data_IF_633604058486
#
_entry.id   IF_633604058486
#
_cell.length_a   1.000
_cell.length_b   1.000
_cell.length_c   1.000
_cell.angle_alpha   90.00
_cell.angle_beta   90.00
_cell.angle_gamma   90.00
#
_symmetry.space_group_name_H-M   'P 1'
#
loop_
_entity.id
_entity.type
_entity.pdbx_description
1 polymer ?
#
# COMPACT_ATOMS: atom_id res chain seq x y z
N UNK A 1 -54.34 3.87 -46.03
CA UNK A 1 -53.89 5.08 -44.74
C UNK A 1 -54.23 4.68 -43.99
N UNK A 2 -53.21 3.97 -43.09
CA UNK A 2 -52.63 3.16 -41.72
C UNK A 2 -52.77 4.66 -40.69
N UNK A 3 -53.53 4.45 -39.53
CA UNK A 3 -53.32 4.82 -38.66
C UNK A 3 -53.91 4.07 -37.49
N UNK A 4 -52.60 3.75 -36.39
CA UNK A 4 -52.69 3.81 -34.71
C UNK A 4 -53.93 3.11 -34.25
N UNK A 5 -53.15 2.35 -33.35
CA UNK A 5 -53.76 2.26 -31.91
C UNK A 5 -52.98 1.34 -31.14
N UNK A 6 -52.36 1.99 -29.74
CA UNK A 6 -51.81 1.21 -28.68
C UNK A 6 -52.08 0.11 -28.11
N UNK A 7 -51.47 -0.52 -27.44
CA UNK A 7 -52.04 -1.49 -25.84
C UNK A 7 -50.07 -1.64 -26.08
N UNK A 8 -50.32 -1.94 -24.47
CA UNK A 8 -48.85 -2.61 -24.03
C UNK A 8 -48.65 -3.74 -23.37
N UNK A 9 -47.71 -4.66 -23.37
CA UNK A 9 -47.42 -5.38 -21.86
C UNK A 9 -46.07 -5.75 -21.97
N UNK A 10 -45.21 -5.11 -21.25
CA UNK A 10 -44.27 -5.55 -20.26
C UNK A 10 -43.20 -6.35 -20.75
N UNK A 11 -41.37 -6.56 -21.21
CA UNK A 11 -40.98 -7.28 -20.50
C UNK A 11 -39.82 -6.49 -20.24
N UNK A 12 -39.48 -6.50 -18.59
CA UNK A 12 -38.29 -5.95 -17.74
C UNK A 12 -37.42 -7.35 -17.91
N UNK A 13 -35.89 -7.36 -18.28
CA UNK A 13 -35.06 -7.92 -18.67
C UNK A 13 -33.74 -6.74 -18.99
N UNK A 14 -32.78 -7.69 -18.54
CA UNK A 14 -31.40 -6.58 -17.94
C UNK A 14 -31.07 -5.64 -19.10
N UNK A 15 -30.66 -4.73 -18.26
CA UNK A 15 -29.86 -3.44 -19.21
C UNK A 15 -27.76 -3.40 -18.73
N UNK A 16 -27.29 -3.61 -19.80
CA UNK A 16 -26.22 -3.30 -20.46
C UNK A 16 -24.73 -3.83 -19.84
N UNK A 17 -24.51 -4.99 -20.95
CA UNK A 17 -23.07 -5.53 -21.21
C UNK A 17 -21.55 -5.08 -20.55
N UNK A 18 -21.30 -6.16 -20.19
CA UNK A 18 -19.84 -5.97 -19.25
C UNK A 18 -18.49 -6.31 -20.08
N UNK A 19 -18.68 -5.61 -21.49
CA UNK A 19 -17.75 -5.71 -22.14
C UNK A 19 -16.62 -4.64 -22.06
N UNK A 20 -15.35 -4.92 -21.69
CA UNK A 20 -14.01 -4.02 -21.80
C UNK A 20 -13.49 -3.81 -22.88
N UNK A 21 -13.47 -2.66 -22.82
CA UNK A 21 -13.00 -1.76 -24.16
C UNK A 21 -11.31 -1.62 -23.98
N UNK A 22 -10.77 -2.27 -24.65
CA UNK A 22 -9.56 -1.60 -25.13
C UNK A 22 -9.00 -1.00 -26.58
N UNK A 23 -8.10 -0.25 -26.35
CA UNK A 23 -7.15 0.19 -27.57
C UNK A 23 -5.78 1.40 -26.98
N UNK A 24 -5.14 0.58 -27.73
CA UNK A 24 -3.62 1.14 -27.55
C UNK A 24 -3.81 2.71 -26.83
N UNK A 25 -3.30 3.03 -25.61
CA UNK A 25 -3.06 4.46 -24.57
C UNK A 25 -4.12 4.63 -23.92
N UNK A 26 -4.45 3.51 -22.79
CA UNK A 26 -4.72 3.99 -21.65
C UNK A 26 -6.49 3.55 -20.82
N UNK A 27 -6.72 2.35 -20.33
CA UNK A 27 -7.38 2.28 -19.65
C UNK A 27 -7.05 1.14 -18.80
N UNK A 28 -6.67 1.60 -17.18
CA UNK A 28 -6.19 1.10 -16.42
C UNK A 28 -7.18 1.24 -15.03
N UNK A 29 -8.18 0.37 -14.96
CA UNK A 29 -9.39 0.19 -13.94
C UNK A 29 -9.84 -1.11 -14.01
N UNK A 30 -9.30 -1.87 -12.82
CA UNK A 30 -9.67 -3.23 -12.46
C UNK A 30 -10.65 -3.54 -13.16
N UNK A 31 -10.38 -4.85 -14.15
CA UNK A 31 -11.49 -5.54 -14.09
C UNK A 31 -11.71 -7.02 -13.00
N UNK A 32 -12.11 -6.10 -12.30
CA UNK A 32 -13.25 -6.60 -10.85
C UNK A 32 -13.89 -8.07 -11.47
N UNK A 33 -13.52 -9.13 -11.15
CA UNK A 33 -14.61 -9.96 -11.41
C UNK A 33 -15.38 -10.10 -10.00
N UNK A 34 -16.94 -10.05 -9.46
CA UNK A 34 -17.21 -9.71 -8.15
C UNK A 34 -15.97 -10.70 -7.15
N UNK A 35 -15.83 -11.92 -7.48
CA UNK A 35 -15.22 -12.63 -6.67
C UNK A 35 -13.74 -12.83 -6.48
N UNK A 36 -13.05 -11.74 -7.26
CA UNK A 36 -11.34 -11.83 -7.05
C UNK A 36 -11.00 -10.89 -7.47
N UNK A 37 -10.18 -10.10 -6.36
CA UNK A 37 -9.19 -8.80 -6.36
C UNK A 37 -7.90 -9.04 -7.10
N UNK A 38 -7.38 -7.79 -7.42
CA UNK A 38 -6.31 -8.00 -8.53
C UNK A 38 -5.29 -7.23 -7.40
N UNK A 39 -4.51 -7.54 -6.63
CA UNK A 39 -3.30 -6.91 -5.78
C UNK A 39 -1.93 -6.91 -6.96
N UNK A 40 -1.26 -5.88 -6.57
CA UNK A 40 0.24 -5.55 -7.19
C UNK A 40 0.14 -4.75 -8.01
N UNK A 41 -0.53 -3.99 -9.02
CA UNK A 41 -0.98 -3.15 -9.57
C UNK A 41 -1.20 -2.03 -8.94
N UNK A 42 -1.49 -1.95 -7.76
CA UNK A 42 -2.01 -0.77 -7.05
C UNK A 42 -1.32 1.16 -6.77
N UNK A 43 -0.69 1.03 -8.27
CA UNK A 43 -0.17 2.39 -8.86
C UNK A 43 -0.62 3.60 -8.96
N UNK A 44 -2.43 3.65 -8.85
CA UNK A 44 -2.83 4.35 -8.94
C UNK A 44 -3.05 5.15 -7.24
N UNK A 45 -3.85 4.00 -6.49
CA UNK A 45 -3.93 3.68 -5.24
C UNK A 45 -3.02 4.51 -4.27
N UNK A 46 -1.66 3.33 -4.88
CA UNK A 46 -0.09 4.80 -3.96
C UNK A 46 0.09 6.04 -4.05
N UNK A 47 -0.21 6.60 -5.56
CA UNK A 47 -0.32 7.95 -5.77
C UNK A 47 -1.44 8.75 -4.64
N UNK A 48 -2.71 7.99 -5.27
CA UNK A 48 -3.97 8.47 -4.25
C UNK A 48 -3.37 8.66 -2.95
N UNK A 49 -2.94 7.72 -1.98
CA UNK A 49 -2.39 7.50 -0.79
C UNK A 49 -1.25 8.58 -0.31
N UNK A 50 -0.66 8.95 -1.35
CA UNK A 50 0.51 9.78 -0.75
C UNK A 50 0.29 10.82 -0.91
N UNK A 51 -1.04 11.34 -2.09
CA UNK A 51 -1.53 12.62 -2.18
C UNK A 51 -2.42 12.79 -1.27
N UNK A 52 -2.79 11.79 0.15
CA UNK A 52 -3.98 11.89 0.98
C UNK A 52 -2.51 12.55 2.33
N UNK A 53 -1.96 11.76 1.81
CA UNK A 53 -0.74 12.35 3.24
C UNK A 53 -0.07 13.49 3.26
N UNK A 54 0.28 13.56 1.58
CA UNK A 54 0.68 15.10 1.09
C UNK A 54 -0.33 16.21 1.24
N UNK A 55 -1.76 16.40 1.56
CA UNK A 55 -2.70 17.38 1.95
C UNK A 55 -2.52 18.19 3.24
N UNK A 56 -2.91 18.95 3.11
CA UNK A 56 -3.08 19.84 4.21
C UNK A 56 -3.85 19.32 5.48
N UNK A 57 -3.01 20.35 6.58
CA UNK A 57 -3.88 19.42 7.80
C UNK A 57 -5.52 19.97 8.68
N UNK A 58 -5.55 20.98 7.23
CA UNK A 58 -6.59 21.88 7.52
C UNK A 58 -7.88 20.84 7.08
N UNK A 59 -7.91 19.98 6.23
CA UNK A 59 -8.90 18.78 5.98
C UNK A 59 -9.59 18.37 7.20
N UNK A 60 -10.26 18.34 7.21
CA UNK A 60 -11.46 18.07 8.44
C UNK A 60 -11.52 16.35 8.41
N UNK A 61 -11.64 16.06 6.84
CA UNK A 61 -11.85 14.27 6.56
C UNK A 61 -10.66 13.71 6.62
N UNK A 62 -10.86 12.47 7.75
CA UNK A 62 -10.22 11.22 7.98
C UNK A 62 -9.32 10.87 6.28
N UNK A 63 -8.09 10.04 6.59
CA UNK A 63 -7.86 10.10 5.38
C UNK A 63 -8.78 8.49 4.16
N UNK A 64 -9.52 7.60 5.04
CA UNK A 64 -10.44 6.99 4.59
C UNK A 64 -11.38 7.88 3.68
N UNK A 65 -11.74 8.51 4.68
CA UNK A 65 -12.85 9.49 4.02
C UNK A 65 -12.62 10.35 2.96
N UNK A 66 -11.15 10.85 2.73
CA UNK A 66 -11.09 11.71 2.02
C UNK A 66 -10.32 10.54 0.24
N UNK A 67 -10.30 9.53 0.44
CA UNK A 67 -9.81 8.85 0.01
C UNK A 67 -10.93 8.17 -0.76
N UNK A 68 -12.40 7.83 -0.25
CA UNK A 68 -13.11 7.42 -1.34
C UNK A 68 -14.42 8.91 -1.18
N UNK A 69 -13.92 9.89 -1.09
CA UNK A 69 -14.61 11.37 -1.79
C UNK A 69 -13.56 11.31 -3.15
N UNK A 70 -12.63 11.27 -3.39
CA UNK A 70 -11.70 11.74 -4.30
C UNK A 70 -11.71 10.54 -5.26
N UNK A 71 -11.41 9.60 -4.32
CA UNK A 71 -11.05 8.17 -5.33
C UNK A 71 -11.70 7.04 -5.42
N UNK A 72 -13.36 7.33 -5.24
CA UNK A 72 -13.99 5.98 -5.13
C UNK A 72 -14.17 5.15 -5.75
N UNK A 73 -13.25 4.49 -6.93
CA UNK A 73 -13.40 3.32 -7.99
C UNK A 73 -12.27 2.88 -7.93
N UNK A 74 -11.24 3.35 -6.33
CA UNK A 74 -10.35 2.74 -5.51
C UNK A 74 -10.44 1.73 -4.73
N UNK A 75 -11.32 2.19 -3.99
CA UNK A 75 -11.46 1.18 -2.83
C UNK A 75 -12.04 0.03 -3.48
N UNK A 76 -11.48 -0.94 -3.17
CA UNK A 76 -12.18 -2.26 -3.15
C UNK A 76 -13.20 -2.48 -2.02
N UNK A 77 -13.90 -3.61 -3.11
CA UNK A 77 -15.19 -3.84 -1.88
C UNK A 77 -14.60 -5.30 -1.81
N UNK A 78 -14.90 -5.56 -0.12
CA UNK A 78 -14.32 -7.05 0.09
C UNK A 78 -15.69 -7.66 0.34
N UNK A 79 -15.84 -9.42 0.31
CA UNK A 79 -17.12 -10.13 0.49
C UNK A 79 -16.32 -10.88 1.45
N UNK A 80 -17.41 -11.52 1.85
CA UNK A 80 -16.70 -12.60 2.92
C UNK A 80 -15.65 -14.27 1.97
N UNK A 81 -16.29 -14.07 0.82
CA UNK A 81 -16.00 -14.79 0.26
C UNK A 81 -14.44 -14.86 -0.84
N UNK A 82 -14.06 -13.55 -0.30
CA UNK A 82 -13.25 -13.03 -1.40
C UNK A 82 -11.88 -13.56 -1.65
N UNK A 83 -11.55 -13.88 -2.81
CA UNK A 83 -10.28 -14.10 -3.50
C UNK A 83 -9.62 -12.75 -3.87
N UNK A 84 -8.18 -13.15 -3.24
CA UNK A 84 -6.98 -12.14 -3.77
C UNK A 84 -6.11 -13.09 -4.50
N UNK A 85 -6.04 -12.09 -6.13
CA UNK A 85 -4.70 -12.80 -7.14
C UNK A 85 -4.09 -11.77 -7.53
N UNK A 86 -2.56 -11.97 -7.65
CA UNK A 86 -1.89 -10.79 -8.35
C UNK A 86 -2.41 -10.60 -9.63
N UNK A 87 -2.01 -9.38 -9.88
CA UNK A 87 -2.04 -9.35 -11.49
C UNK A 87 -0.37 -8.85 -12.30
N UNK A 88 -0.42 -10.28 -12.26
CA UNK A 88 0.94 -10.83 -12.89
C UNK A 88 1.45 -9.60 -13.56
N UNK A 89 1.39 -9.52 -14.76
CA UNK A 89 1.70 -8.92 -16.09
C UNK A 89 2.32 -7.58 -15.57
N UNK A 90 1.12 -6.22 -15.21
CA UNK A 90 1.65 -5.01 -15.03
C UNK A 90 2.33 -5.07 -13.48
N UNK A 91 2.07 -5.58 -12.37
CA UNK A 91 3.23 -6.07 -11.40
C UNK A 91 4.77 -6.08 -11.83
N UNK A 92 4.87 -7.13 -12.24
CA UNK A 92 6.25 -7.67 -13.05
C UNK A 92 6.74 -6.70 -14.00
N UNK A 93 6.01 -5.95 -14.75
CA UNK A 93 6.51 -5.17 -15.46
C UNK A 93 6.95 -3.98 -14.97
N UNK A 94 6.20 -3.26 -14.20
CA UNK A 94 6.48 -2.26 -13.03
C UNK A 94 7.60 -2.12 -12.27
N UNK A 95 7.66 -3.35 -11.71
CA UNK A 95 9.26 -4.27 -10.99
C UNK A 95 10.28 -3.98 -11.31
N UNK A 96 10.16 -4.37 -12.95
CA UNK A 96 11.19 -4.19 -13.51
C UNK A 96 11.89 -3.02 -14.28
N UNK A 97 10.57 -2.47 -14.77
CA UNK A 97 11.21 -0.62 -15.02
C UNK A 97 11.98 0.28 -13.51
N UNK A 98 11.16 -0.18 -12.33
CA UNK A 98 11.56 0.14 -11.31
C UNK A 98 13.38 0.01 -11.20
N UNK A 99 13.58 -1.39 -11.14
CA UNK A 99 15.07 -1.89 -10.80
C UNK A 99 16.06 -1.57 -11.69
N UNK A 100 15.75 -1.45 -13.27
CA UNK A 100 16.20 -1.27 -14.34
C UNK A 100 16.21 0.14 -13.92
N UNK A 101 15.34 1.25 -13.65
CA UNK A 101 15.90 3.01 -12.80
C UNK A 101 16.81 2.85 -11.78
N UNK A 102 16.95 1.72 -10.81
CA UNK A 102 17.90 1.62 -10.01
C UNK A 102 17.11 2.18 -8.67
N UNK A 103 15.68 1.69 -8.56
CA UNK A 103 14.55 2.16 -7.74
C UNK A 103 13.84 0.59 -7.27
N UNK A 104 13.57 0.67 -5.85
CA UNK A 104 13.22 -0.48 -5.89
C UNK A 104 11.30 -0.55 -5.83
N UNK A 105 11.47 -1.63 -6.28
CA UNK A 105 9.68 -2.18 -6.56
C UNK A 105 9.02 -1.75 -5.32
N UNK A 106 7.77 -1.23 -5.32
CA UNK A 106 7.05 -0.47 -4.46
C UNK A 106 5.81 -1.16 -4.50
N UNK A 107 5.69 -1.50 -3.51
CA UNK A 107 3.85 -2.10 -3.40
C UNK A 107 3.29 -1.84 -2.07
N UNK A 108 1.47 -1.53 -2.41
CA UNK A 108 0.75 -0.89 -0.89
C UNK A 108 0.92 -1.91 -0.06
N UNK A 109 1.41 -1.92 0.93
CA UNK A 109 0.91 -3.02 2.02
C UNK A 109 -0.46 -3.54 2.57
N UNK A 110 -0.31 -5.00 2.62
CA UNK A 110 -1.88 -5.75 3.16
C UNK A 110 -2.25 -4.92 4.36
N UNK A 111 -2.00 -4.47 4.78
CA UNK A 111 -2.81 -3.70 6.32
C UNK A 111 -3.62 -2.67 5.89
N UNK A 112 -2.88 -1.85 5.25
CA UNK A 112 -3.00 -0.33 4.70
C UNK A 112 -4.07 -0.86 3.32
N UNK A 113 -4.29 -1.77 2.59
CA UNK A 113 -5.09 -2.13 1.76
C UNK A 113 -6.14 -2.95 2.24
N UNK A 114 -6.28 -3.53 3.08
CA UNK A 114 -7.46 -3.71 4.40
C UNK A 114 -7.86 -2.65 4.43
N UNK A 115 -7.24 -1.55 5.49
CA UNK A 115 -7.79 -0.24 6.06
C UNK A 115 -8.73 0.02 4.85
N UNK A 116 -8.20 0.88 3.99
CA UNK A 116 -8.76 1.19 2.61
C UNK A 116 -10.33 0.83 1.98
N UNK A 117 -10.04 -0.40 2.32
CA UNK A 117 -11.23 -1.22 1.60
C UNK A 117 -12.54 -0.94 2.18
N UNK A 118 -13.81 -1.16 1.21
CA UNK A 118 -15.35 -1.00 2.03
C UNK A 118 -15.51 -2.29 2.30
N UNK A 119 -15.70 -3.13 3.63
CA UNK A 119 -16.35 -4.89 3.77
C UNK A 119 -18.19 -4.83 3.40
N UNK A 120 -18.40 -5.80 2.73
CA UNK A 120 -19.60 -6.14 2.98
C UNK A 120 -20.55 -5.69 4.51
N UNK A 121 -21.77 -5.95 5.09
CA UNK A 121 -21.93 -6.24 6.53
C UNK A 121 -21.34 -7.47 6.81
N UNK A 122 -21.01 -7.32 7.89
CA UNK A 122 -20.93 -8.68 8.93
C UNK A 122 -19.30 -9.29 8.85
N UNK A 123 -18.65 -8.48 7.58
CA UNK A 123 -17.22 -9.20 7.23
C UNK A 123 -16.12 -8.46 8.11
N UNK A 124 -15.48 -8.91 8.66
CA UNK A 124 -14.33 -7.97 9.30
C UNK A 124 -13.16 -8.20 8.04
N UNK A 125 -12.36 -7.26 8.10
CA UNK A 125 -11.25 -6.65 7.29
C UNK A 125 -10.31 -7.47 7.60
N UNK A 126 -9.91 -7.62 9.06
CA UNK A 126 -8.78 -8.41 9.71
C UNK A 126 -8.86 -10.06 9.31
N UNK A 127 -10.04 -10.77 8.92
CA UNK A 127 -10.48 -12.15 8.59
C UNK A 127 -10.08 -12.21 7.44
N UNK A 128 -9.46 -11.46 6.41
CA UNK A 128 -9.88 -11.88 5.16
C UNK A 128 -8.32 -11.47 4.90
N UNK A 129 -7.01 -10.92 6.04
CA UNK A 129 -5.49 -10.71 6.20
C UNK A 129 -5.03 -12.18 5.89
N UNK A 130 -5.70 -13.29 6.76
CA UNK A 130 -5.06 -14.74 6.12
C UNK A 130 -5.05 -15.15 4.57
N UNK A 131 -6.22 -14.10 4.03
CA UNK A 131 -6.27 -14.94 2.60
C UNK A 131 -5.57 -13.86 1.90
N UNK A 132 -5.28 -12.76 2.03
CA UNK A 132 -4.24 -12.09 1.24
C UNK A 132 -2.67 -12.23 1.39
N UNK A 133 -2.55 -12.67 2.47
CA UNK A 133 -0.53 -12.86 2.83
C UNK A 133 -0.37 -13.75 2.25
N UNK A 134 -0.78 -15.06 1.33
CA UNK A 134 -0.59 -15.91 0.66
C UNK A 134 -0.07 -15.10 -0.96
N UNK A 135 -0.71 -14.18 -1.15
CA UNK A 135 -0.82 -13.50 -2.45
C UNK A 135 0.31 -12.63 -2.47
N UNK A 136 0.70 -11.89 -1.13
CA UNK A 136 1.83 -11.40 -0.90
C UNK A 136 3.04 -12.18 -1.05
N UNK A 137 3.22 -13.43 -0.21
CA UNK A 137 3.87 -13.80 -0.39
C UNK A 137 4.48 -14.94 -1.53
N UNK A 138 3.59 -15.03 -2.41
CA UNK A 138 4.13 -15.39 -4.08
C UNK A 138 4.31 -14.16 -5.12
N UNK A 139 4.07 -12.79 -4.70
CA UNK A 139 4.64 -11.58 -4.90
C UNK A 139 5.95 -11.77 -5.05
N UNK A 140 6.47 -12.15 -3.23
CA UNK A 140 7.94 -11.51 -3.55
C UNK A 140 8.73 -13.08 -3.91
N UNK A 141 8.24 -14.00 -3.87
CA UNK A 141 8.66 -15.30 -4.44
C UNK A 141 9.34 -15.05 -5.56
N UNK A 142 8.06 -14.40 -6.53
CA UNK A 142 8.66 -13.90 -8.24
C UNK A 142 9.27 -13.68 -8.48
N UNK A 143 9.29 -11.92 -7.38
CA UNK A 143 9.94 -10.71 -7.08
C UNK A 143 11.60 -11.30 -7.29
N UNK A 144 11.82 -11.76 -6.34
CA UNK A 144 13.32 -12.49 -6.41
C UNK A 144 13.53 -13.42 -7.06
N UNK A 145 12.88 -14.18 -7.78
CA UNK A 145 13.06 -15.04 -8.60
C UNK A 145 13.91 -14.75 -9.85
N UNK A 146 13.55 -13.35 -9.84
CA UNK A 146 13.49 -12.30 -11.58
C UNK A 146 15.14 -11.22 -10.97
N UNK A 147 15.80 -12.05 -9.44
CA UNK A 147 17.24 -10.99 -9.38
C UNK A 147 16.52 -10.12 -8.73
N UNK A 148 15.29 -9.37 -8.25
CA UNK A 148 15.25 -8.30 -7.32
C UNK A 148 14.89 -8.76 -5.87
N UNK A 149 16.56 -7.96 -5.43
CA UNK A 149 16.71 -7.95 -3.80
C UNK A 149 15.86 -7.58 -2.82
N UNK A 150 15.18 -6.05 -3.50
CA UNK A 150 14.94 -5.11 -2.63
C UNK A 150 12.93 -4.90 -3.12
N UNK A 151 12.38 -4.22 -1.81
CA UNK A 151 10.59 -4.32 -1.65
C UNK A 151 10.23 -3.30 -1.08
N UNK A 152 9.67 -2.07 -1.45
CA UNK A 152 9.28 -1.09 -0.33
C UNK A 152 7.55 -1.29 -0.51
N UNK A 153 7.59 -1.48 0.48
CA UNK A 153 6.06 -1.85 1.35
C UNK A 153 5.32 -0.96 2.01
N UNK A 154 4.55 0.05 1.24
CA UNK A 154 3.66 1.37 2.00
C UNK A 154 2.50 0.95 2.83
N UNK A 155 3.02 0.89 4.02
CA UNK A 155 2.48 1.27 5.27
C UNK A 155 2.18 1.98 5.72
N UNK A 156 1.56 3.42 5.36
CA UNK A 156 1.26 4.82 5.80
C UNK A 156 0.15 4.81 7.24
N UNK A 157 -0.44 3.53 7.12
CA UNK A 157 -1.42 3.67 8.09
C UNK A 157 -0.72 3.45 9.92
N UNK A 158 0.50 2.68 9.53
CA UNK A 158 1.08 3.20 11.23
C UNK A 158 1.55 4.28 11.54
N UNK A 159 1.05 6.07 10.90
CA UNK A 159 0.75 7.03 11.29
C UNK A 159 -0.01 7.00 11.55
N UNK A 160 -1.55 7.08 11.86
CA UNK A 160 -3.05 6.84 12.10
C UNK A 160 -3.00 6.05 13.91
N UNK A 161 -3.72 6.81 14.25
CA UNK A 161 -4.17 6.33 15.73
C UNK A 161 -5.17 4.54 15.38
N UNK A 162 -4.32 4.06 15.11
CA UNK A 162 -5.08 2.33 14.97
C UNK A 162 -5.12 1.67 16.27
N UNK A 163 -5.96 0.44 16.26
CA UNK A 163 -6.75 -0.14 17.42
C UNK A 163 -6.01 -1.34 17.44
N UNK A 164 -5.59 -1.69 18.58
CA UNK A 164 -5.03 -3.11 19.56
C UNK A 164 -4.71 -4.14 17.87
N UNK A 165 -6.13 -4.17 18.08
CA UNK A 165 -6.07 -5.29 16.90
C UNK A 165 -5.62 -5.40 15.55
N UNK A 166 -5.30 -4.09 14.89
CA UNK A 166 -4.40 -3.79 13.95
C UNK A 166 -3.31 -3.71 14.22
N UNK A 167 -2.60 -3.56 15.31
CA UNK A 167 -1.43 -2.97 15.82
C UNK A 167 -0.58 -4.68 15.96
N UNK A 168 -1.61 -5.39 16.31
CA UNK A 168 -1.73 -6.83 16.53
C UNK A 168 -0.75 -7.53 15.13
N UNK A 169 -2.16 -7.08 14.38
CA UNK A 169 -2.22 -7.88 12.72
C UNK A 169 -0.96 -7.49 12.08
N UNK A 170 -0.63 -6.05 12.07
CA UNK A 170 0.99 -5.91 12.03
C UNK A 170 1.93 -6.97 12.15
N UNK A 171 2.10 -7.14 12.87
CA UNK A 171 3.15 -8.22 13.81
C UNK A 171 2.85 -9.66 13.54
N UNK A 172 1.24 -10.06 13.31
CA UNK A 172 1.28 -11.30 13.01
C UNK A 172 1.85 -11.22 11.02
N UNK A 173 1.54 -10.67 10.51
CA UNK A 173 1.31 -10.38 8.89
C UNK A 173 3.10 -10.36 8.65
N UNK A 174 3.56 -9.59 8.94
CA UNK A 174 4.92 -9.44 8.97
C UNK A 174 6.09 -10.52 9.40
N UNK A 175 5.27 -11.47 10.57
CA UNK A 175 6.01 -12.37 11.01
C UNK A 175 5.56 -13.72 9.63
N UNK A 176 4.54 -13.93 9.04
CA UNK A 176 4.36 -14.73 7.77
C UNK A 176 4.90 -14.37 6.40
N UNK A 177 5.33 -12.96 6.57
CA UNK A 177 6.07 -12.10 5.16
C UNK A 177 7.61 -12.72 5.41
N UNK A 178 8.14 -12.77 6.53
CA UNK A 178 9.72 -12.88 6.75
C UNK A 178 10.12 -14.01 5.84
N UNK A 179 9.55 -14.83 5.42
CA UNK A 179 10.32 -16.11 5.16
C UNK A 179 10.63 -15.87 3.39
N UNK A 180 10.38 -15.08 2.89
CA UNK A 180 10.49 -14.75 1.11
C UNK A 180 11.89 -14.16 1.33
N UNK A 181 12.77 -14.62 0.29
CA UNK A 181 14.52 -13.87 0.80
C UNK A 181 14.67 -12.50 0.02
N UNK A 182 13.14 -11.92 -0.56
CA UNK A 182 13.45 -10.88 -0.37
C UNK A 182 13.66 -9.47 0.56
N UNK A 183 14.24 -8.48 0.44
CA UNK A 183 14.62 -7.60 1.49
C UNK A 183 13.73 -7.09 1.65
N UNK A 184 12.76 -6.68 2.34
CA UNK A 184 11.59 -5.77 3.05
C UNK A 184 12.14 -4.83 3.61
N UNK A 185 11.38 -3.17 2.69
CA UNK A 185 11.63 -2.20 3.32
C UNK A 185 10.44 -1.40 3.64
N UNK A 186 9.67 -1.15 5.12
CA UNK A 186 8.25 -0.88 4.99
C UNK A 186 8.47 0.27 5.13
N UNK A 187 7.61 1.10 4.40
CA UNK A 187 7.78 2.99 4.06
C UNK A 187 6.26 3.33 4.75
N UNK A 188 6.64 4.66 5.17
CA UNK A 188 5.65 5.22 6.00
C UNK A 188 5.56 6.74 5.13
N UNK A 189 4.28 7.48 4.74
CA UNK A 189 4.76 8.49 4.47
C UNK A 189 4.40 9.51 5.53
N UNK A 190 4.99 10.59 5.18
CA UNK A 190 4.90 12.22 5.79
C UNK A 190 3.60 11.36 7.00
N UNK A 191 4.65 11.76 8.25
CA UNK A 191 4.05 11.78 9.99
C UNK A 191 4.76 10.91 10.77
N UNK A 192 3.84 11.30 12.06
CA UNK A 192 4.58 10.36 12.82
C UNK A 192 4.30 8.91 13.67
N UNK A 193 4.73 7.80 13.64
CA UNK A 193 4.85 7.05 14.05
C UNK A 193 4.28 6.60 15.52
N UNK A 194 4.27 7.90 16.52
CA UNK A 194 3.91 7.83 17.83
C UNK A 194 3.66 6.62 18.63
N UNK A 195 2.81 5.85 18.60
CA UNK A 195 2.56 4.46 19.41
C UNK A 195 2.85 3.37 18.46
N UNK A 196 2.25 3.39 17.22
CA UNK A 196 3.05 2.49 16.55
C UNK A 196 4.15 2.48 16.57
N UNK A 197 5.41 3.18 16.90
CA UNK A 197 6.73 3.17 16.53
C UNK A 197 7.44 1.98 17.45
N UNK A 198 6.72 1.70 18.36
CA UNK A 198 7.12 0.52 18.61
C UNK A 198 7.05 -1.01 17.96
N UNK A 199 6.20 -1.27 17.31
CA UNK A 199 5.40 -2.44 16.26
C UNK A 199 6.12 -2.33 15.15
N UNK A 200 6.76 -1.18 14.70
CA UNK A 200 7.14 -0.60 13.60
C UNK A 200 8.85 -1.14 13.31
N UNK A 201 9.02 -0.50 14.82
CA UNK A 201 10.77 -0.74 15.11
C UNK A 201 10.83 -2.59 15.28
N UNK A 202 9.77 -3.34 15.17
CA UNK A 202 10.05 -4.71 15.85
C UNK A 202 9.25 -5.54 15.00
N UNK A 203 8.93 -5.25 13.50
CA UNK A 203 8.64 -5.96 12.39
C UNK A 203 9.97 -6.38 12.07
N UNK A 204 9.14 -8.15 11.45
CA UNK A 204 10.73 -8.63 11.15
C UNK A 204 11.04 -8.60 9.53
N UNK A 205 11.64 -7.01 9.45
CA UNK A 205 11.77 -6.54 8.11
C UNK A 205 13.15 -5.95 7.72
N UNK A 206 13.71 -5.78 6.65
CA UNK A 206 15.38 -5.26 6.55
C UNK A 206 15.22 -4.19 7.25
N UNK A 207 14.11 -2.93 6.42
CA UNK A 207 14.44 -1.65 7.14
C UNK A 207 13.44 -0.98 7.27
N UNK A 208 13.28 0.40 7.79
CA UNK A 208 11.92 1.33 7.91
C UNK A 208 12.61 2.39 7.35
N UNK A 209 11.77 2.72 5.76
CA UNK A 209 11.68 4.18 5.37
C UNK A 209 10.41 5.23 5.96
N UNK A 210 11.02 6.56 6.24
CA UNK A 210 10.13 7.52 7.05
C UNK A 210 10.11 8.65 5.56
N UNK A 211 9.32 8.82 5.36
CA UNK A 211 8.98 9.77 4.25
C UNK A 211 9.31 10.91 5.14
N UNK A 212 9.99 12.33 4.90
CA UNK A 212 9.57 13.52 4.63
C UNK A 212 8.98 14.14 6.51
N UNK A 213 9.97 14.06 7.40
CA UNK A 213 10.04 14.81 8.84
C UNK A 213 10.29 15.66 8.80
N UNK A 214 9.50 16.82 8.79
CA UNK A 214 9.27 18.57 9.01
C UNK A 214 10.54 18.66 10.83
N UNK A 215 10.52 17.40 10.93
CA UNK A 215 10.71 17.64 12.87
C UNK A 215 11.35 16.76 13.44
N UNK A 216 12.88 16.97 13.68
CA UNK A 216 13.51 16.34 14.37
C UNK A 216 12.77 15.29 15.72
N UNK A 217 12.29 16.45 16.14
CA UNK A 217 11.49 15.30 17.41
C UNK A 217 11.12 14.01 16.99
N UNK A 218 10.30 13.98 15.84
CA UNK A 218 9.97 12.60 15.72
C UNK A 218 10.81 11.43 15.47
N UNK A 219 11.96 12.04 14.75
CA UNK A 219 12.90 11.26 14.45
C UNK A 219 14.05 10.68 15.34
N UNK A 220 14.09 11.56 16.55
CA UNK A 220 14.89 11.06 17.76
C UNK A 220 14.51 9.79 18.55
N UNK A 221 13.00 9.58 18.86
CA UNK A 221 12.60 8.18 19.31
C UNK A 221 12.99 6.71 18.23
N UNK A 222 13.15 7.18 17.17
CA UNK A 222 13.16 5.95 15.91
C UNK A 222 14.69 5.94 16.32
N UNK A 223 15.51 6.88 16.51
CA UNK A 223 17.17 6.60 16.40
C UNK A 223 16.91 5.50 17.62
N UNK A 224 16.35 5.56 18.70
CA UNK A 224 16.47 5.34 20.20
C UNK A 224 16.05 3.47 19.82
N UNK A 225 14.99 3.19 19.28
CA UNK A 225 14.14 1.98 19.18
C UNK A 225 14.44 1.60 18.28
N UNK A 226 14.78 1.96 17.02
CA UNK A 226 14.65 1.11 15.87
C UNK A 226 16.72 0.57 16.23
N UNK A 227 16.46 -1.00 15.81
CA UNK A 227 17.96 -1.46 15.83
C UNK A 227 18.52 -0.72 14.79
N UNK A 228 20.36 -1.33 14.80
CA UNK A 228 21.19 -0.58 14.13
C UNK A 228 21.24 -2.01 13.42
N UNK A 229 20.96 -2.75 13.30
CA UNK A 229 21.26 -3.84 12.50
C UNK A 229 20.29 -3.77 11.50
N UNK A 230 19.01 -2.97 11.46
CA UNK A 230 18.23 -2.58 10.41
C UNK A 230 18.50 -1.56 9.81
N UNK A 231 17.87 -1.30 8.48
CA UNK A 231 18.44 -0.07 7.39
C UNK A 231 17.02 0.90 7.78
N UNK A 232 17.94 2.32 7.73
CA UNK A 232 16.77 3.32 7.99
C UNK A 232 17.00 4.25 7.11
N UNK A 233 15.71 4.26 5.83
CA UNK A 233 15.92 4.91 5.18
C UNK A 233 14.88 6.33 5.13
N UNK A 234 15.80 7.23 4.94
CA UNK A 234 15.23 8.52 5.23
C UNK A 234 14.49 9.10 3.99
N UNK A 235 13.51 9.65 3.85
CA UNK A 235 13.00 10.65 2.68
C UNK A 235 13.44 12.26 2.90
N UNK A 236 13.17 13.12 2.05
CA UNK A 236 13.48 14.21 1.80
C UNK A 236 14.25 14.69 3.26
N UNK A 237 15.28 14.76 3.29
CA UNK A 237 16.10 15.05 4.86
C UNK A 237 17.32 16.02 4.79
N UNK A 238 18.05 16.38 3.22
CA UNK A 238 19.00 16.87 2.72
C UNK A 238 18.95 18.18 3.30
N UNK A 239 17.95 18.70 4.26
CA UNK A 239 17.87 20.36 4.76
C UNK A 239 18.00 20.26 6.39
N UNK A 240 18.20 18.84 6.78
CA UNK A 240 18.75 18.64 8.25
C UNK A 240 19.86 17.91 8.49
N UNK A 241 20.94 19.05 8.06
CA UNK A 241 22.95 18.42 8.31
C UNK A 241 22.79 17.69 9.80
N UNK A 242 22.46 18.49 10.79
CA UNK A 242 22.87 17.60 12.32
C UNK A 242 21.75 16.12 12.43
N UNK A 243 20.83 16.17 12.27
CA UNK A 243 19.96 15.04 11.79
C UNK A 243 20.77 13.86 11.25
N UNK A 244 20.94 14.36 9.67
CA UNK A 244 21.37 13.08 9.18
C UNK A 244 22.94 13.15 9.97
N UNK A 245 23.71 13.46 10.05
CA UNK A 245 25.12 13.36 10.92
C UNK A 245 24.34 12.42 12.38
N UNK A 246 23.77 12.58 13.03
CA UNK A 246 23.87 11.65 13.82
C UNK A 246 22.80 10.45 13.50
N UNK A 247 22.35 10.20 12.39
CA UNK A 247 21.92 9.20 11.73
C UNK A 247 23.05 8.23 11.49
N UNK A 248 23.75 9.02 10.33
CA UNK A 248 25.29 8.55 10.19
C UNK A 248 25.85 7.56 11.00
N UNK A 249 26.03 8.89 12.31
CA UNK A 249 26.62 7.96 13.53
C UNK A 249 26.06 6.91 14.00
N UNK A 250 24.58 6.63 14.10
CA UNK A 250 24.22 5.30 14.73
C UNK A 250 24.18 4.18 13.58
N UNK A 251 23.90 4.56 12.36
CA UNK A 251 23.53 3.62 11.37
C UNK A 251 24.55 2.71 10.68
N UNK A 252 25.74 4.18 10.13
CA UNK A 252 26.65 3.82 9.47
C UNK A 252 26.36 3.35 8.06
N UNK A 253 26.58 1.97 7.60
CA UNK A 253 26.11 1.75 6.09
C UNK A 253 24.94 1.37 6.18
N UNK A 254 24.05 1.23 7.27
CA UNK A 254 22.66 0.81 7.46
C UNK A 254 21.52 1.80 7.28
N UNK A 255 21.96 3.46 6.85
CA UNK A 255 21.10 4.72 6.78
C UNK A 255 21.63 4.77 5.29
N UNK A 256 19.97 4.97 4.70
CA UNK A 256 19.57 5.12 3.21
C UNK A 256 19.47 6.60 3.05
N UNK A 257 19.46 7.65 1.85
CA UNK A 257 19.26 8.66 1.90
C UNK A 257 18.56 8.55 0.74
N UNK A 258 16.92 8.67 0.10
CA UNK A 258 15.88 8.86 -0.27
C UNK A 258 15.78 10.43 -1.01
N UNK A 259 16.80 10.56 -2.30
CA UNK A 259 16.62 11.81 -2.75
C UNK A 259 18.38 12.41 -3.17
N UNK A 260 19.32 11.84 -2.99
CA UNK A 260 20.82 11.94 -3.66
C UNK A 260 20.33 11.61 -5.11
N UNK A 261 19.82 12.13 -5.99
CA UNK A 261 20.07 12.12 -7.31
C UNK A 261 19.75 13.44 -7.76
#
# INVERSE_FOLDING_TARGET
MINTKKMSLSHVGPAVDNSAIFYGGRLMALAHTPDTLRIGADRELQQALQACWQRDESSLLTPTEWLAEQHPKLIARLTDAQRFQPDWEPLLETAHDANDQGHKPSLVGPLTYLWFAQAESGVDKLDLLERLLPAYGEIFGRLAARGIEWVQIDEPILTLDLPLEWRNAFERAYHILQYSPLKKLVATYRGELKDNLGVAALLPVTGLHIDSVSVTEHLAPVFDRLPTYKVLSLGRACDQVDLVQEARARFGENLLLAGAA
#
